data_IF_855141886737
#
_entry.id   IF_855141886737
#
_cell.length_a   1.000
_cell.length_b   1.000
_cell.length_c   1.000
_cell.angle_alpha   90.00
_cell.angle_beta   90.00
_cell.angle_gamma   90.00
#
_symmetry.space_group_name_H-M   'P 1'
#
loop_
_entity.id
_entity.type
_entity.pdbx_description
1 polymer ?
#
# COMPACT_ATOMS: atom_id res chain seq x y z
N UNK A 1 14.65 5.04 16.29
CA UNK A 1 15.22 3.70 15.24
C UNK A 1 13.81 2.39 15.01
N UNK A 2 13.51 2.62 14.59
CA UNK A 2 11.67 1.26 14.24
C UNK A 2 11.94 -0.06 13.22
N UNK A 3 11.70 -0.68 13.07
CA UNK A 3 11.97 -1.67 12.07
C UNK A 3 10.19 -2.25 11.63
N UNK A 4 10.39 -2.17 10.29
CA UNK A 4 9.19 -2.37 9.20
C UNK A 4 9.21 -3.16 8.24
N UNK A 5 8.21 -3.98 7.95
CA UNK A 5 7.82 -4.53 6.90
C UNK A 5 6.95 -3.75 6.19
N UNK A 6 7.54 -3.53 4.78
CA UNK A 6 6.88 -2.64 3.19
C UNK A 6 6.75 -3.81 2.15
N UNK A 7 5.43 -3.63 1.79
CA UNK A 7 5.23 -4.26 0.26
C UNK A 7 4.18 -4.09 -0.29
N UNK A 8 4.40 -3.98 -1.71
CA UNK A 8 3.46 -3.81 -2.39
C UNK A 8 2.66 -4.95 -2.87
N UNK A 9 1.34 -4.56 -2.88
CA UNK A 9 0.50 -5.66 -3.26
C UNK A 9 -0.01 -5.83 -4.55
N UNK A 10 -0.37 -7.10 -4.38
CA UNK A 10 -0.68 -8.13 -5.79
C UNK A 10 0.54 -8.40 -6.04
N UNK A 11 0.68 -9.35 -7.57
CA UNK A 11 1.61 -10.18 -8.39
C UNK A 11 2.20 -9.25 -9.09
N UNK A 12 3.56 -8.98 -9.62
CA UNK A 12 3.84 -8.27 -10.71
C UNK A 12 2.93 -8.31 -12.20
N UNK A 13 3.07 -7.36 -12.38
CA UNK A 13 2.35 -7.49 -14.28
C UNK A 13 2.93 -8.81 -14.86
N UNK A 14 1.62 -9.21 -15.44
CA UNK A 14 1.36 -10.66 -15.83
C UNK A 14 0.19 -11.38 -15.69
N UNK A 15 0.03 -12.96 -15.85
CA UNK A 15 -0.29 -13.75 -15.15
C UNK A 15 -1.24 -14.22 -14.08
N UNK A 16 -0.68 -13.15 -13.09
CA UNK A 16 -1.05 -13.30 -12.01
C UNK A 16 -2.22 -12.82 -11.67
N UNK A 17 -2.47 -12.35 -10.32
CA UNK A 17 -3.50 -11.00 -9.41
C UNK A 17 -2.28 -10.29 -9.67
N UNK A 18 -2.63 -9.48 -10.81
CA UNK A 18 -1.44 -8.33 -10.45
C UNK A 18 -2.57 -6.77 -10.61
N UNK A 19 -3.46 -7.08 -9.81
CA UNK A 19 -4.57 -5.82 -9.00
C UNK A 19 -5.08 -5.31 -10.71
N UNK A 20 -6.00 -3.85 -10.30
CA UNK A 20 -6.64 -2.91 -10.99
C UNK A 20 -5.28 -2.61 -12.74
N UNK A 21 -6.22 -2.59 -13.40
CA UNK A 21 -5.53 -1.75 -14.81
C UNK A 21 -5.79 -0.93 -15.34
N UNK A 22 -5.97 0.10 -15.55
CA UNK A 22 -7.02 1.13 -15.61
C UNK A 22 -5.64 2.14 -17.26
N UNK A 23 -5.93 3.67 -16.25
CA UNK A 23 -4.78 4.08 -16.89
C UNK A 23 -3.34 4.00 -16.56
N UNK A 24 -3.40 3.78 -15.39
CA UNK A 24 -2.16 3.52 -14.40
C UNK A 24 -2.71 2.02 -13.91
N UNK A 25 -1.29 0.97 -13.97
CA UNK A 25 -1.43 -0.13 -13.64
C UNK A 25 -1.03 -0.88 -12.07
N UNK A 26 -1.84 -1.23 -11.52
CA UNK A 26 -1.68 -1.22 -9.84
C UNK A 26 -0.10 -1.74 -9.73
N UNK A 27 -0.10 -2.72 -10.44
CA UNK A 27 0.99 -3.62 -9.35
C UNK A 27 2.66 -3.43 -10.11
N UNK A 28 2.62 -1.89 -10.97
CA UNK A 28 3.96 -1.09 -11.49
C UNK A 28 4.06 -0.04 -10.21
N UNK A 29 3.05 0.41 -10.51
CA UNK A 29 2.72 1.66 -9.51
C UNK A 29 3.20 1.72 -7.87
N UNK A 30 2.27 0.79 -7.22
CA UNK A 30 2.51 0.64 -6.21
C UNK A 30 4.51 -0.06 -5.92
N UNK A 31 4.78 -0.77 -6.38
CA UNK A 31 6.09 -1.24 -6.47
C UNK A 31 7.40 0.33 -6.56
N UNK A 32 6.67 1.13 -7.54
CA UNK A 32 7.62 2.33 -7.48
C UNK A 32 7.35 3.26 -6.32
N UNK A 33 5.88 3.13 -5.91
CA UNK A 33 6.01 4.17 -4.53
C UNK A 33 6.29 3.49 -3.38
N UNK A 34 6.24 1.81 -3.15
CA UNK A 34 6.88 0.81 -1.99
C UNK A 34 8.59 1.23 -2.08
N UNK A 35 9.06 1.19 -3.42
CA UNK A 35 10.68 1.62 -3.48
C UNK A 35 10.84 2.90 -3.22
N UNK A 36 10.24 3.93 -3.09
CA UNK A 36 10.80 4.93 -2.82
C UNK A 36 10.66 5.05 -0.76
N UNK A 37 9.60 4.62 -0.72
CA UNK A 37 9.19 4.76 0.79
C UNK A 37 10.00 3.86 1.49
N UNK A 38 10.61 2.41 1.23
CA UNK A 38 11.87 2.00 1.71
C UNK A 38 12.82 2.88 1.53
N UNK A 39 13.40 3.24 0.41
CA UNK A 39 14.77 4.34 0.68
C UNK A 39 14.92 5.11 1.37
N UNK A 40 13.14 6.03 1.83
CA UNK A 40 13.29 7.16 2.66
C UNK A 40 13.46 6.42 4.00
N UNK A 41 12.79 5.59 4.26
CA UNK A 41 12.59 5.07 5.82
C UNK A 41 13.87 4.53 6.04
N UNK A 42 14.87 4.02 4.99
CA UNK A 42 15.95 3.54 5.63
C UNK A 42 16.75 4.99 5.46
N UNK A 43 16.45 5.98 5.00
CA UNK A 43 17.99 7.52 4.89
C UNK A 43 17.87 8.01 6.20
N UNK A 44 16.16 7.61 6.79
CA UNK A 44 16.08 8.26 8.64
C UNK A 44 16.64 7.05 9.24
N UNK A 45 17.17 6.16 8.81
CA UNK A 45 18.29 5.09 10.04
C UNK A 45 16.93 4.07 10.59
N UNK A 46 15.99 4.07 10.19
CA UNK A 46 15.21 2.73 10.19
C UNK A 46 15.61 1.26 9.46
N UNK A 47 15.09 0.22 10.00
CA UNK A 47 15.51 -0.97 9.28
C UNK A 47 13.94 -1.60 8.60
N UNK A 48 14.22 -1.73 7.71
CA UNK A 48 13.13 -2.20 7.03
C UNK A 48 13.33 -3.43 5.69
N UNK A 49 12.33 -4.30 6.10
CA UNK A 49 12.47 -5.65 5.02
C UNK A 49 10.99 -5.15 3.92
N UNK A 50 11.87 -5.44 2.53
CA UNK A 50 10.73 -5.88 0.83
C UNK A 50 10.37 -7.22 1.30
N UNK A 51 9.06 -6.91 2.03
CA UNK A 51 7.88 -8.43 1.72
C UNK A 51 6.99 -8.62 0.06
N UNK A 52 7.66 -7.46 -0.70
CA UNK A 52 6.82 -7.52 -1.84
C UNK A 52 7.16 -9.34 -2.33
N UNK A 53 6.40 -9.41 -3.24
CA UNK A 53 6.04 -10.89 -3.73
C UNK A 53 6.30 -10.22 -5.17
N UNK A 54 7.17 -10.65 -5.66
CA UNK A 54 7.85 -10.75 -7.19
C UNK A 54 7.35 -11.58 -8.27
N UNK A 55 6.78 -12.96 -7.79
CA UNK A 55 6.79 -14.07 -8.23
C UNK A 55 5.12 -14.06 -8.75
N UNK A 56 4.94 -14.47 -9.92
CA UNK A 56 3.60 -14.07 -11.09
C UNK A 56 2.75 -15.59 -10.54
N UNK A 57 2.05 -15.56 -10.14
CA UNK A 57 1.02 -16.26 -9.34
C UNK A 57 -0.45 -16.00 -8.95
N UNK A 58 -0.48 -17.39 -8.33
CA UNK A 58 -2.49 -16.79 -7.81
C UNK A 58 -2.46 -15.88 -6.57
N UNK A 59 -3.62 -14.93 -6.52
CA UNK A 59 -3.87 -14.33 -5.46
C UNK A 59 -3.80 -15.00 -3.96
N UNK A 60 -3.88 -16.16 -3.75
CA UNK A 60 -3.56 -17.12 -2.66
C UNK A 60 -2.35 -16.99 -2.87
N UNK A 61 -1.35 -17.46 -3.52
CA UNK A 61 0.13 -17.79 -4.09
C UNK A 61 1.02 -16.29 -3.32
N UNK A 62 0.48 -15.46 -3.84
CA UNK A 62 0.51 -13.66 -3.73
C UNK A 62 0.73 -13.57 -2.06
N UNK A 63 -0.44 -13.73 -1.40
CA UNK A 63 -0.75 -13.47 -0.38
C UNK A 63 -0.07 -14.27 0.58
N UNK A 64 0.07 -15.40 0.58
CA UNK A 64 0.67 -16.42 1.49
C UNK A 64 2.27 -15.99 1.35
N UNK A 65 3.28 -15.69 0.13
CA UNK A 65 4.20 -14.93 -0.05
C UNK A 65 4.83 -14.10 1.29
N UNK A 66 3.76 -13.03 1.02
CA UNK A 66 3.69 -11.76 1.36
C UNK A 66 3.89 -11.80 3.33
N UNK A 67 2.75 -12.93 3.71
CA UNK A 67 2.76 -13.22 4.90
C UNK A 67 3.92 -13.83 5.57
N UNK A 68 4.74 -15.00 4.68
CA UNK A 68 5.59 -15.53 5.25
C UNK A 68 6.72 -14.92 5.11
N UNK A 69 7.18 -13.71 4.48
CA UNK A 69 8.28 -13.07 4.17
C UNK A 69 7.64 -11.97 5.69
N UNK A 70 6.64 -11.42 5.53
CA UNK A 70 6.16 -10.51 7.09
C UNK A 70 6.86 -11.27 8.21
N UNK A 71 6.33 -12.55 8.34
CA UNK A 71 6.78 -13.27 9.82
C UNK A 71 7.91 -13.16 10.17
N UNK A 72 8.88 -13.70 8.78
CA UNK A 72 10.28 -13.39 9.44
C UNK A 72 10.91 -12.65 10.21
N UNK A 73 10.05 -11.09 10.67
CA UNK A 73 11.14 -10.88 11.50
C UNK A 73 9.81 -10.19 12.48
N UNK A 74 9.82 -9.88 13.54
CA UNK A 74 9.52 -8.89 14.84
C UNK A 74 9.45 -7.35 14.19
N UNK A 75 8.67 -6.48 13.90
CA UNK A 75 8.45 -5.35 13.41
C UNK A 75 7.59 -4.39 14.08
N UNK A 76 7.65 -3.23 14.51
CA UNK A 76 6.83 -2.52 14.98
C UNK A 76 5.66 -1.94 14.16
N UNK A 77 5.74 -2.45 12.51
CA UNK A 77 4.50 -2.04 12.18
C UNK A 77 4.87 -2.93 10.34
N UNK A 78 3.68 -3.21 9.64
CA UNK A 78 3.65 -3.56 8.70
C UNK A 78 2.87 -2.90 7.70
N UNK A 79 3.72 -3.03 6.31
CA UNK A 79 2.57 -1.65 5.62
C UNK A 79 2.55 -2.47 4.33
N UNK A 80 1.53 -2.30 3.49
CA UNK A 80 0.73 -2.50 2.22
C UNK A 80 0.73 -1.29 1.89
N UNK A 81 1.18 -1.45 0.53
CA UNK A 81 1.17 0.03 -0.76
C UNK A 81 -0.14 -0.48 -1.42
N UNK A 82 -1.02 0.02 -2.03
CA UNK A 82 -1.94 -0.30 -2.87
C UNK A 82 -2.84 0.84 -3.60
N UNK A 83 -3.22 0.89 -5.43
CA UNK A 83 -3.89 2.23 -6.12
C UNK A 83 -5.51 1.46 -5.45
N UNK A 84 -6.76 2.26 -5.58
CA UNK A 84 -7.60 1.84 -5.15
C UNK A 84 -8.24 2.06 -6.65
N UNK A 85 -8.59 0.75 -6.82
CA UNK A 85 -9.97 0.86 -8.36
C UNK A 85 -11.46 1.72 -7.70
N UNK A 86 -12.23 2.00 -8.51
CA UNK A 86 -13.36 2.14 -7.58
C UNK A 86 -14.46 2.05 -8.95
N UNK A 87 -14.33 2.87 -10.00
CA UNK A 87 -15.28 3.42 -11.02
C UNK A 87 -13.93 3.88 -12.32
N UNK A 88 -14.50 3.63 -13.65
CA UNK A 88 -14.01 4.05 -14.96
C UNK A 88 -13.95 6.22 -15.08
N UNK A 89 -12.64 6.43 -14.51
CA UNK A 89 -12.72 8.14 -14.78
C UNK A 89 -11.89 8.36 -15.80
N UNK A 90 -12.27 8.17 -16.93
CA UNK A 90 -11.38 8.32 -17.98
C UNK A 90 -11.59 10.11 -18.42
N UNK A 91 -12.34 10.60 -18.17
CA UNK A 91 -12.32 12.53 -17.97
C UNK A 91 -12.26 12.90 -16.93
N UNK A 92 -12.11 12.14 -16.02
CA UNK A 92 -11.35 13.34 -14.63
C UNK A 92 -12.39 13.60 -13.95
N UNK A 93 -13.75 13.60 -13.23
CA UNK A 93 -14.55 14.62 -12.66
C UNK A 93 -13.84 15.09 -11.19
N UNK A 94 -12.83 14.78 -10.81
CA UNK A 94 -12.08 15.13 -9.59
C UNK A 94 -13.27 14.80 -8.64
N UNK A 95 -14.10 13.73 -8.31
CA UNK A 95 -14.55 13.34 -7.40
C UNK A 95 -14.16 12.10 -6.92
N UNK A 96 -13.71 11.32 -8.15
CA UNK A 96 -13.36 10.02 -7.32
C UNK A 96 -11.70 9.95 -7.29
N UNK A 97 -10.69 9.34 -6.11
CA UNK A 97 -9.58 9.05 -6.08
C UNK A 97 -9.16 10.03 -4.88
N UNK A 98 -8.28 9.69 -4.41
CA UNK A 98 -7.81 10.41 -3.14
C UNK A 98 -6.92 9.09 -2.09
N UNK A 99 -6.42 9.57 -1.12
CA UNK A 99 -5.38 8.89 -0.35
C UNK A 99 -6.22 8.51 0.72
N UNK A 100 -6.42 7.58 1.29
CA UNK A 100 -6.77 6.75 2.30
C UNK A 100 -5.79 5.39 3.29
N UNK A 101 -6.18 5.41 4.59
CA UNK A 101 -5.06 4.39 5.00
C UNK A 101 -5.91 3.24 5.87
N UNK A 102 -6.00 1.97 5.74
CA UNK A 102 -6.96 1.06 6.19
C UNK A 102 -5.65 0.18 7.30
N UNK A 103 -6.58 0.04 8.61
CA UNK A 103 -5.93 0.20 9.68
C UNK A 103 -6.70 -1.12 10.40
N UNK A 104 -5.80 -2.42 11.11
CA UNK A 104 -6.07 -2.97 12.01
C UNK A 104 -6.89 -3.25 13.32
N UNK A 105 -6.08 -1.95 13.71
CA UNK A 105 -6.32 -1.65 15.28
C UNK A 105 -5.95 -0.01 15.54
N UNK A 106 -5.88 -0.08 16.74
CA UNK A 106 -6.40 1.93 17.01
C UNK A 106 -4.47 2.08 17.40
N UNK A 107 -3.68 1.49 17.55
CA UNK A 107 -2.68 1.93 17.91
C UNK A 107 -1.94 2.66 16.99
N UNK A 108 -2.05 2.31 15.65
CA UNK A 108 -1.30 3.63 14.52
C UNK A 108 -2.37 4.45 14.37
N UNK A 109 -3.35 4.41 14.59
CA UNK A 109 -5.01 5.55 14.33
C UNK A 109 -4.29 7.03 14.18
N UNK A 110 -3.76 7.61 15.38
CA UNK A 110 -3.05 9.32 15.38
C UNK A 110 -2.38 9.35 14.69
N UNK A 111 -1.17 8.49 14.37
CA UNK A 111 -0.18 8.67 13.23
C UNK A 111 -0.39 8.50 11.77
N UNK A 112 -1.49 7.91 11.54
CA UNK A 112 -1.64 7.57 10.66
C UNK A 112 -3.08 8.39 9.56
N UNK A 113 -3.72 9.22 10.74
CA UNK A 113 -4.73 10.10 10.62
C UNK A 113 -3.86 11.38 10.44
N UNK A 114 -2.83 11.81 10.82
CA UNK A 114 -1.82 13.20 10.65
C UNK A 114 -1.11 12.36 8.50
N UNK A 115 -0.85 11.33 8.73
CA UNK A 115 -0.01 10.71 7.69
C UNK A 115 -1.13 11.12 6.07
N UNK A 116 -2.25 10.68 6.44
CA UNK A 116 -3.32 11.16 5.29
C UNK A 116 -3.25 12.55 5.37
N UNK A 117 -3.62 13.18 6.16
CA UNK A 117 -3.37 14.93 6.15
C UNK A 117 -2.25 14.88 5.62
N UNK A 118 -1.13 14.95 5.54
CA UNK A 118 0.48 15.32 4.79
C UNK A 118 0.56 15.38 3.65
N UNK A 119 -0.46 14.09 3.31
CA UNK A 119 -0.65 13.44 1.43
C UNK A 119 -1.43 14.63 0.90
N UNK A 120 -2.45 14.25 1.68
CA UNK A 120 -3.55 15.28 0.76
C UNK A 120 -3.04 16.91 0.72
N UNK A 121 -2.00 17.29 1.47
CA UNK A 121 -1.65 18.62 1.82
C UNK A 121 -0.75 18.73 0.26
N UNK A 122 0.14 17.79 0.20
CA UNK A 122 1.31 17.69 -0.53
C UNK A 122 0.86 17.40 -1.67
N UNK A 123 0.11 16.75 -2.28
CA UNK A 123 -0.62 15.91 -3.36
C UNK A 123 -1.96 16.47 -3.91
N UNK A 124 -2.00 17.57 -3.38
CA UNK A 124 -4.06 18.16 -4.14
C UNK A 124 -5.12 17.18 -4.13
N UNK A 125 -4.27 15.46 -3.83
CA UNK A 125 -5.15 14.34 -3.55
C UNK A 125 -6.22 14.55 -2.39
N UNK A 126 -7.52 14.15 -3.07
CA UNK A 126 -8.31 14.19 -1.68
C UNK A 126 -8.32 12.89 -0.68
N UNK A 127 -8.36 14.05 0.56
CA UNK A 127 -8.39 12.90 1.56
C UNK A 127 -9.34 12.37 1.99
N UNK A 128 -9.70 10.89 2.28
CA UNK A 128 -10.99 9.92 2.42
C UNK A 128 -10.35 9.44 3.85
N UNK A 129 -9.50 9.74 4.34
CA UNK A 129 -9.55 9.49 5.88
C UNK A 129 -8.62 7.73 6.46
N UNK A 130 -8.79 7.62 7.35
CA UNK A 130 -8.56 6.39 8.01
C UNK A 130 -9.99 5.82 7.75
N UNK A 131 -9.57 4.28 7.49
CA UNK A 131 -10.70 2.87 7.87
C UNK A 131 -10.47 1.60 8.68
N UNK A 132 -11.46 1.46 9.48
CA UNK A 132 -10.78 -0.46 9.21
C UNK A 132 -11.16 -1.19 8.23
N UNK A 133 -10.39 -2.24 8.31
CA UNK A 133 -10.10 -3.48 7.24
C UNK A 133 -11.27 -4.21 7.66
N UNK A 134 -12.07 -4.20 8.76
CA UNK A 134 -13.44 -5.00 8.52
C UNK A 134 -14.35 -4.06 8.32
N UNK A 135 -14.41 -2.50 7.59
CA UNK A 135 -14.96 -1.69 6.70
C UNK A 135 -14.93 -1.36 5.62
N UNK A 136 -13.89 -2.60 4.76
CA UNK A 136 -13.59 -2.36 3.63
C UNK A 136 -13.89 -3.63 2.77
N UNK A 137 -14.86 -3.64 1.84
CA UNK A 137 -14.95 -4.44 0.91
C UNK A 137 -13.99 -4.99 -0.02
N UNK A 138 -12.99 -5.89 0.25
CA UNK A 138 -11.94 -5.70 -0.91
C UNK A 138 -11.94 -7.31 -1.08
#
# INVERSE_FOLDING_TARGET
MATYNVHAGHCPQGQGASGAVGILQESVEDRIVKDEVIRLLRAEGHTVYDCTCDENTTKQGCLNKIVAKCNQHGVDGDYSIHLNSGRNDYHGDNSTGGVEVIIYDDAMKKVLKEFVRILHRNSVIRNRGVKYDKDCSC
#
